data_IF_051284939210
#
_entry.id   IF_051284939210
#
_cell.length_a   1.000
_cell.length_b   1.000
_cell.length_c   1.000
_cell.angle_alpha   90.00
_cell.angle_beta   90.00
_cell.angle_gamma   90.00
#
_symmetry.space_group_name_H-M   'P 1'
#
loop_
_entity.id
_entity.type
_entity.pdbx_description
1 polymer ?
#
# COMPACT_ATOMS: atom_id res chain seq x y z
N UNK A 1 24.06 7.53 17.03
CA UNK A 1 24.14 6.57 16.13
C UNK A 1 23.43 6.87 14.81
N UNK A 2 23.77 6.92 13.66
CA UNK A 2 23.08 7.22 12.37
C UNK A 2 22.21 5.59 11.87
N UNK A 3 21.22 6.13 11.86
CA UNK A 3 20.81 4.55 10.94
C UNK A 3 20.72 5.04 9.51
N UNK A 4 21.54 4.45 9.31
CA UNK A 4 21.17 4.15 7.42
C UNK A 4 20.01 3.67 7.04
N UNK A 5 19.29 4.71 7.08
CA UNK A 5 17.59 4.19 6.21
C UNK A 5 18.17 3.86 4.86
N UNK A 6 17.99 2.64 4.55
CA UNK A 6 18.05 2.08 3.64
C UNK A 6 16.92 2.12 2.66
N UNK A 7 16.67 2.76 1.68
CA UNK A 7 16.19 3.19 0.65
C UNK A 7 15.24 2.05 0.37
N UNK A 8 13.91 1.82 0.37
CA UNK A 8 13.15 0.80 -0.10
C UNK A 8 12.39 1.54 -1.67
N UNK A 9 12.20 0.72 -2.64
CA UNK A 9 11.44 0.60 -3.99
C UNK A 9 9.91 0.38 -3.36
N UNK A 10 9.12 1.55 -3.40
CA UNK A 10 7.45 1.30 -3.20
C UNK A 10 7.14 0.47 -4.75
N UNK A 11 6.45 -0.59 -4.61
CA UNK A 11 6.18 -1.49 -5.71
C UNK A 11 5.25 -1.21 -5.83
N UNK A 12 4.44 0.09 -6.06
CA UNK A 12 3.30 0.85 -6.58
C UNK A 12 3.66 2.00 -7.72
N UNK A 13 4.32 3.07 -6.88
CA UNK A 13 4.71 3.93 -7.57
C UNK A 13 6.20 3.87 -7.92
N UNK A 14 7.05 2.77 -7.35
CA UNK A 14 8.53 2.54 -8.49
C UNK A 14 9.25 3.30 -7.94
N UNK A 15 9.30 4.75 -6.91
CA UNK A 15 9.69 5.49 -6.21
C UNK A 15 10.68 4.87 -5.23
N UNK A 16 11.86 5.37 -5.24
CA UNK A 16 12.58 5.26 -3.90
C UNK A 16 12.02 5.71 -2.46
N UNK A 17 11.87 5.65 -1.19
CA UNK A 17 11.25 5.59 -0.17
C UNK A 17 12.24 5.67 0.83
N UNK A 18 11.91 6.36 2.25
CA UNK A 18 12.44 5.80 3.15
C UNK A 18 11.93 4.78 3.98
N UNK A 19 12.42 4.04 4.65
CA UNK A 19 11.85 2.46 5.11
C UNK A 19 10.73 2.88 6.35
N UNK A 20 10.72 4.38 6.78
CA UNK A 20 9.70 4.76 7.67
C UNK A 20 8.63 5.32 6.99
N UNK A 21 8.44 5.52 5.69
CA UNK A 21 7.68 6.25 4.65
C UNK A 21 6.82 5.13 4.25
N UNK A 22 6.76 3.75 4.78
CA UNK A 22 6.25 2.65 4.00
C UNK A 22 5.98 1.61 4.92
N UNK A 23 5.58 0.63 4.37
CA UNK A 23 5.39 -0.44 4.87
C UNK A 23 5.51 -2.56 3.87
N UNK A 24 5.95 -3.57 4.17
CA UNK A 24 5.91 -4.30 3.49
C UNK A 24 4.09 -4.69 3.35
N UNK A 25 3.75 -5.47 2.15
CA UNK A 25 2.71 -5.89 1.89
C UNK A 25 2.18 -6.65 2.70
N UNK A 26 2.73 -7.74 3.42
CA UNK A 26 2.49 -8.88 3.98
C UNK A 26 1.89 -8.07 5.79
N UNK A 27 1.92 -7.07 6.24
CA UNK A 27 1.43 -6.28 6.78
C UNK A 27 0.13 -5.47 6.80
N UNK A 28 0.03 -5.63 5.22
CA UNK A 28 -1.22 -4.70 5.03
C UNK A 28 -2.39 -5.91 5.50
N UNK A 29 -3.85 -5.04 5.59
CA UNK A 29 -4.85 -6.00 6.39
C UNK A 29 -5.26 -6.48 4.54
N UNK A 30 -5.81 -7.57 4.76
CA UNK A 30 -5.88 -9.04 3.60
C UNK A 30 -6.95 -8.28 2.59
N UNK A 31 -8.38 -7.69 2.76
CA UNK A 31 -9.26 -7.08 2.47
C UNK A 31 -8.53 -5.71 1.41
N UNK A 32 -7.41 -5.30 2.44
CA UNK A 32 -7.37 -3.50 1.62
C UNK A 32 -5.71 -4.44 0.14
N UNK A 33 -5.57 -5.18 0.78
CA UNK A 33 -4.48 -6.23 -0.04
C UNK A 33 -4.90 -6.62 -1.35
N UNK A 34 -6.37 -7.53 -1.28
CA UNK A 34 -7.01 -7.72 -2.18
C UNK A 34 -7.87 -6.49 -3.07
N UNK A 35 -8.03 -5.58 -2.71
CA UNK A 35 -8.25 -3.87 -3.49
C UNK A 35 -7.18 -3.47 -3.97
N UNK A 36 -5.95 -3.45 -3.78
CA UNK A 36 -4.43 -3.10 -4.28
C UNK A 36 -4.22 -4.20 -5.52
N UNK A 37 -4.66 -5.31 -5.07
CA UNK A 37 -4.30 -6.42 -6.80
C UNK A 37 -5.27 -6.08 -7.64
N UNK A 38 -6.77 -6.16 -6.91
CA UNK A 38 -7.46 -5.41 -8.50
C UNK A 38 -7.14 -4.08 -8.79
N UNK A 39 -6.63 -3.41 -8.26
CA UNK A 39 -6.60 -1.87 -9.15
C UNK A 39 -5.00 -2.28 -9.89
N UNK A 40 -4.41 -2.61 -9.12
CA UNK A 40 -2.63 -3.34 -10.12
C UNK A 40 -2.64 -4.55 -9.93
N UNK A 41 -3.47 -4.94 -11.43
CA UNK A 41 -3.09 -6.23 -10.90
C UNK A 41 -1.62 -7.19 -11.98
N UNK A 42 -1.03 -5.91 -12.08
CA UNK A 42 0.24 -6.43 -12.49
C UNK A 42 1.38 -6.50 -11.60
N UNK A 43 0.28 -6.34 -9.80
CA UNK A 43 1.69 -6.46 -8.44
C UNK A 43 1.40 -7.76 -7.94
N UNK A 44 2.26 -8.50 -7.40
CA UNK A 44 2.24 -10.16 -7.35
C UNK A 44 1.26 -9.71 -5.68
N UNK A 45 1.35 -8.76 -4.74
CA UNK A 45 0.85 -8.33 -3.22
C UNK A 45 2.03 -8.45 -2.71
N UNK A 46 3.21 -8.74 -3.03
CA UNK A 46 4.65 -8.23 -2.26
C UNK A 46 5.83 -7.06 -2.34
N UNK A 47 6.25 -7.23 -1.60
CA UNK A 47 7.04 -6.28 -1.47
C UNK A 47 6.99 -4.82 -0.17
N UNK A 48 7.27 -3.89 -0.64
CA UNK A 48 7.59 -2.55 0.22
C UNK A 48 6.57 -1.37 -0.69
N UNK A 49 5.30 -1.14 0.24
CA UNK A 49 4.47 -0.20 -0.28
C UNK A 49 4.86 1.29 0.66
N UNK A 50 5.10 2.36 0.34
CA UNK A 50 4.94 3.30 0.34
C UNK A 50 3.24 4.04 1.33
N UNK A 51 3.41 5.00 2.74
CA UNK A 51 2.45 5.49 3.28
C UNK A 51 1.62 6.56 1.97
N UNK A 52 2.16 7.22 1.21
CA UNK A 52 1.47 7.77 -0.25
C UNK A 52 0.10 6.84 -0.43
N UNK A 53 0.74 5.75 -1.69
CA UNK A 53 0.32 5.23 -2.01
C UNK A 53 -1.00 4.38 -1.10
N UNK A 54 -0.15 3.54 -0.31
CA UNK A 54 -1.40 3.40 0.83
C UNK A 54 -2.35 4.30 1.01
N UNK A 55 -2.26 5.42 1.53
CA UNK A 55 -3.33 6.43 1.93
C UNK A 55 -4.24 6.65 0.93
N UNK A 56 -3.94 6.35 -0.62
CA UNK A 56 -4.75 6.37 -1.78
C UNK A 56 -5.46 5.20 -1.63
N UNK A 57 -4.82 4.28 -1.94
CA UNK A 57 -6.20 2.66 -1.41
C UNK A 57 -7.15 2.95 -0.43
N UNK A 58 -6.75 3.01 1.02
CA UNK A 58 -7.12 3.78 2.11
C UNK A 58 -8.53 4.39 1.82
N UNK A 59 -8.38 5.27 1.22
CA UNK A 59 -9.57 6.02 0.93
C UNK A 59 -10.42 5.70 -0.19
N UNK A 60 -9.62 4.30 -1.06
CA UNK A 60 -10.72 4.56 -2.02
C UNK A 60 -11.49 3.14 -1.14
N UNK A 61 -10.81 2.31 -0.94
CA UNK A 61 -11.31 1.36 0.81
C UNK A 61 -12.88 1.56 1.11
N UNK A 62 -12.04 2.68 1.74
CA UNK A 62 -13.32 3.39 2.99
C UNK A 62 -15.04 3.92 1.86
N UNK A 63 -14.42 4.41 0.72
CA UNK A 63 -15.11 4.76 -0.33
C UNK A 63 -16.41 3.24 -0.67
N UNK A 64 -15.71 2.39 -0.64
CA UNK A 64 -16.15 1.47 -1.11
C UNK A 64 -16.69 0.44 -0.45
N UNK A 65 -16.07 0.45 1.04
CA UNK A 65 -17.26 -0.17 2.00
C UNK A 65 -18.23 0.54 2.65
N UNK A 66 -18.29 2.00 2.39
CA UNK A 66 -19.32 2.53 2.94
C UNK A 66 -20.23 2.63 1.56
N UNK A 67 -20.29 2.32 0.70
CA UNK A 67 -21.33 1.81 -0.18
C UNK A 67 -21.65 0.88 -0.24
N UNK A 68 -21.26 -0.27 0.28
CA UNK A 68 -21.72 -1.69 0.39
C UNK A 68 -23.02 -1.34 1.64
N UNK A 69 -22.67 -0.80 2.51
CA UNK A 69 -23.44 -0.41 4.01
C UNK A 69 -24.35 0.07 3.72
N UNK A 70 -24.91 1.20 2.27
CA UNK A 70 -26.10 1.77 1.69
C UNK A 70 -26.72 1.57 1.23
N UNK A 71 -26.35 -0.33 0.48
CA UNK A 71 -27.07 -0.77 -0.44
C UNK A 71 -28.26 -1.72 0.11
#
# INVERSE_FOLDING_TARGET
MKATASANICQICKKHKSPHDGMLAELIRPSLLELIKKRRPEWDGNGFICLDDLGEFRKDYVKEVLQDEIG
#
